data_IF_626040463159
#
_entry.id   IF_626040463159
#
_cell.length_a   1.000
_cell.length_b   1.000
_cell.length_c   1.000
_cell.angle_alpha   90.00
_cell.angle_beta   90.00
_cell.angle_gamma   90.00
#
_symmetry.space_group_name_H-M   'P 1'
#
loop_
_entity.id
_entity.type
_entity.pdbx_description
1 polymer ?
#
# COMPACT_ATOMS: atom_id res chain seq x y z
N UNK A 1 -15.19 -18.01 12.91
CA UNK A 1 -14.54 -17.49 12.33
C UNK A 1 -14.39 -16.64 10.73
N UNK A 2 -14.38 -15.13 10.81
CA UNK A 2 -15.14 -14.62 9.68
C UNK A 2 -14.39 -15.00 8.09
N UNK A 3 -14.51 -15.35 7.46
CA UNK A 3 -13.07 -15.51 6.48
C UNK A 3 -13.66 -13.99 5.16
N UNK A 4 -14.37 -13.38 5.65
CA UNK A 4 -14.98 -12.02 4.47
C UNK A 4 -13.78 -10.92 5.43
N UNK A 5 -13.68 -11.19 6.41
CA UNK A 5 -13.20 -10.23 7.51
C UNK A 5 -11.58 -10.18 6.86
N UNK A 6 -10.42 -11.34 6.42
CA UNK A 6 -9.73 -11.57 5.78
C UNK A 6 -9.88 -10.90 4.28
N UNK A 7 -10.25 -11.72 3.25
CA UNK A 7 -10.91 -11.18 2.21
C UNK A 7 -10.83 -9.92 1.83
N UNK A 8 -11.54 -9.24 2.89
CA UNK A 8 -11.87 -7.93 2.94
C UNK A 8 -10.33 -7.42 2.75
N UNK A 9 -9.89 -8.00 3.89
CA UNK A 9 -8.64 -6.71 4.05
C UNK A 9 -7.17 -7.00 2.98
N UNK A 10 -7.17 -8.52 2.42
CA UNK A 10 -6.56 -8.40 1.59
C UNK A 10 -7.18 -7.61 0.28
N UNK A 11 -8.25 -7.72 -0.05
CA UNK A 11 -8.88 -7.10 -1.20
C UNK A 11 -8.07 -5.71 -1.64
N UNK A 12 -8.47 -5.04 0.33
CA UNK A 12 -7.94 -3.82 0.28
C UNK A 12 -6.75 -3.57 0.62
N UNK A 13 -5.80 -4.15 0.63
CA UNK A 13 -4.14 -3.84 0.04
C UNK A 13 -3.58 -4.15 -1.42
N UNK A 14 -4.51 -4.84 -1.48
CA UNK A 14 -4.07 -5.13 -3.70
C UNK A 14 -4.90 -3.56 -4.20
N UNK A 15 -6.14 -3.29 -3.26
CA UNK A 15 -6.62 -1.86 -3.74
C UNK A 15 -5.46 -0.91 -3.88
N UNK A 16 -4.75 -0.95 -2.61
CA UNK A 16 -4.00 -0.07 -2.13
C UNK A 16 -2.41 0.10 -3.35
N UNK A 17 -2.42 -0.80 -3.78
CA UNK A 17 -1.17 -1.43 -4.79
C UNK A 17 -1.33 -1.06 -5.92
N UNK A 18 -2.61 -1.30 -6.71
CA UNK A 18 -3.58 -1.11 -7.56
C UNK A 18 -3.35 0.64 -7.83
N UNK A 19 -3.07 1.69 -6.31
CA UNK A 19 -3.26 3.08 -6.64
C UNK A 19 -1.89 3.29 -7.37
N UNK A 20 -0.34 2.90 -7.63
CA UNK A 20 0.82 2.78 -7.96
C UNK A 20 0.74 2.16 -9.89
N UNK A 21 0.40 2.96 -10.86
CA UNK A 21 0.63 3.02 -11.84
C UNK A 21 1.99 2.71 -12.40
N UNK A 22 3.21 2.86 -11.71
CA UNK A 22 4.27 1.96 -12.12
C UNK A 22 5.32 2.50 -10.96
N UNK A 23 6.77 1.71 -11.31
CA UNK A 23 8.10 1.23 -10.38
C UNK A 23 8.41 2.52 -9.62
N UNK A 24 8.34 3.97 -10.22
CA UNK A 24 8.83 5.22 -10.01
C UNK A 24 7.46 5.98 -9.33
N UNK A 25 6.66 5.69 -9.18
CA UNK A 25 5.43 6.76 -8.73
C UNK A 25 5.53 6.64 -7.22
N UNK A 26 5.79 7.96 -6.61
CA UNK A 26 5.02 8.16 -5.21
C UNK A 26 4.48 8.93 -5.25
N UNK A 27 3.22 7.86 -3.91
CA UNK A 27 2.15 9.02 -3.18
C UNK A 27 2.23 9.03 -1.62
N UNK A 28 2.12 9.98 -1.38
CA UNK A 28 1.16 10.10 -0.33
C UNK A 28 0.01 9.43 0.56
N UNK A 29 0.23 9.12 1.93
CA UNK A 29 -0.59 8.24 2.09
C UNK A 29 -2.35 9.22 2.56
N UNK A 30 -2.25 10.48 2.25
CA UNK A 30 -3.16 10.83 2.11
C UNK A 30 -4.40 10.65 0.59
N UNK A 31 -3.35 10.62 -0.25
CA UNK A 31 -3.49 10.35 -1.77
C UNK A 31 -3.85 8.51 -1.47
N UNK A 32 -3.25 7.95 -1.33
CA UNK A 32 -3.75 6.59 -1.78
C UNK A 32 -5.26 6.20 -0.42
N UNK A 33 -5.42 7.05 0.72
CA UNK A 33 -6.69 7.17 1.12
C UNK A 33 -7.98 7.42 0.66
N UNK A 34 -7.59 8.48 -0.26
CA UNK A 34 -8.69 9.33 -0.77
C UNK A 34 -8.62 8.35 -2.45
N UNK A 35 -7.95 7.54 -3.02
CA UNK A 35 -8.33 7.05 -4.21
C UNK A 35 -8.75 5.74 -3.79
N UNK A 36 -8.64 5.18 -2.46
CA UNK A 36 -9.70 3.93 -2.31
C UNK A 36 -10.46 4.12 -1.56
N UNK A 37 -10.64 5.60 -0.84
CA UNK A 37 -12.10 5.66 -0.05
C UNK A 37 -12.04 5.00 1.61
N UNK A 38 -10.95 5.19 2.11
CA UNK A 38 -10.57 4.50 3.49
C UNK A 38 -10.12 5.56 4.54
N UNK A 39 -10.51 5.62 5.47
CA UNK A 39 -9.86 6.76 6.22
C UNK A 39 -8.36 6.00 6.30
N UNK A 40 -7.30 7.41 6.85
CA UNK A 40 -6.00 7.33 6.98
C UNK A 40 -5.50 6.60 7.73
N UNK A 41 -6.21 6.09 8.85
CA UNK A 41 -5.67 5.41 9.94
C UNK A 41 -5.69 3.84 9.59
N UNK A 42 -6.75 3.45 8.78
CA UNK A 42 -6.88 2.00 8.28
C UNK A 42 -5.81 1.90 7.29
N UNK A 43 -5.78 2.73 5.83
CA UNK A 43 -4.73 2.42 4.71
C UNK A 43 -3.42 2.28 5.68
N UNK A 44 -2.92 3.21 6.70
CA UNK A 44 -2.06 2.92 7.34
C UNK A 44 -1.61 1.55 7.74
N UNK A 45 -2.32 1.42 8.32
CA UNK A 45 -2.85 -0.41 8.85
C UNK A 45 -1.78 -1.24 7.89
N UNK A 46 -2.76 -1.02 7.11
CA UNK A 46 -2.71 -2.36 5.90
C UNK A 46 -1.15 -1.91 5.34
N UNK A 47 -0.89 -0.49 4.96
CA UNK A 47 0.63 -0.08 4.29
C UNK A 47 1.97 -0.30 5.23
N UNK A 48 1.44 -0.34 6.45
CA UNK A 48 2.49 -0.76 7.66
C UNK A 48 3.16 -2.67 7.58
N UNK A 49 1.78 -3.58 7.06
CA UNK A 49 2.32 -4.86 6.55
C UNK A 49 2.55 -4.77 5.16
N UNK A 50 2.16 -3.92 4.13
CA UNK A 50 2.78 -3.78 3.02
C UNK A 50 4.26 -3.88 2.96
N UNK A 51 4.75 -2.28 3.36
CA UNK A 51 5.65 -2.53 3.79
C UNK A 51 6.94 -3.35 4.40
N UNK A 52 6.04 -3.89 5.80
CA UNK A 52 6.71 -5.35 6.27
C UNK A 52 7.28 -6.16 5.35
N UNK A 53 6.62 -6.40 4.33
CA UNK A 53 6.79 -7.66 3.61
C UNK A 53 7.49 -7.56 2.27
N UNK A 54 7.59 -5.90 1.77
CA UNK A 54 8.30 -5.68 0.75
C UNK A 54 7.98 -5.09 -0.24
N UNK A 55 6.30 -5.07 -0.08
CA UNK A 55 5.88 -4.63 -1.55
C UNK A 55 5.72 -3.20 -1.63
N UNK A 56 5.97 -2.96 -0.52
CA UNK A 56 5.77 -0.80 -0.43
C UNK A 56 7.03 -0.41 0.38
N UNK A 57 7.79 0.78 -0.03
CA UNK A 57 8.96 1.11 0.75
C UNK A 57 8.55 2.58 0.64
N UNK A 58 9.16 3.36 1.92
CA UNK A 58 8.66 4.68 2.21
C UNK A 58 9.65 5.68 2.12
N UNK A 59 9.75 6.52 1.16
CA UNK A 59 10.70 7.40 0.92
C UNK A 59 10.80 8.19 2.07
N UNK A 60 11.88 8.05 3.14
CA UNK A 60 12.00 9.09 4.41
C UNK A 60 11.97 10.61 4.31
N UNK A 61 12.34 11.09 2.93
CA UNK A 61 11.88 12.64 3.19
C UNK A 61 11.10 13.16 3.11
N UNK A 62 9.85 12.80 2.00
CA UNK A 62 9.08 13.39 1.81
C UNK A 62 8.28 12.28 2.30
N UNK A 63 8.70 11.08 3.09
CA UNK A 63 7.44 10.26 3.28
C UNK A 63 6.11 9.75 2.58
N UNK A 64 6.40 9.82 1.30
CA UNK A 64 5.64 9.40 0.46
C UNK A 64 6.25 7.63 0.23
N UNK A 65 5.08 6.89 -0.40
CA UNK A 65 5.32 5.51 -0.85
C UNK A 65 5.88 5.14 -1.90
N UNK A 66 6.23 3.83 -2.14
CA UNK A 66 6.56 3.51 -3.89
C UNK A 66 6.29 2.14 -3.59
N UNK A 67 6.25 1.46 -4.79
CA UNK A 67 6.34 0.03 -4.72
C UNK A 67 7.77 -0.61 -4.56
N UNK A 68 7.64 -1.81 -3.75
CA UNK A 68 8.94 -2.08 -3.14
C UNK A 68 9.67 -3.19 -3.78
N UNK A 69 10.80 -3.62 -3.23
CA UNK A 69 11.59 -4.36 -4.08
C UNK A 69 11.10 -6.13 -3.90
N UNK A 70 9.98 -6.40 -3.57
CA UNK A 70 9.42 -7.40 -3.63
C UNK A 70 8.76 -7.64 -4.81
N UNK A 71 7.97 -6.17 -5.49
CA UNK A 71 7.24 -5.99 -6.28
C UNK A 71 7.87 -5.91 -7.53
N UNK A 72 9.76 -5.44 -7.71
CA UNK A 72 9.62 -4.37 -8.78
C UNK A 72 10.88 -6.23 -8.93
N UNK A 73 10.86 -6.55 -8.25
CA UNK A 73 11.36 -8.32 -8.18
C UNK A 73 12.77 -7.76 -9.37
N UNK A 74 13.80 -7.11 -9.64
CA UNK A 74 15.28 -7.09 -10.47
C UNK A 74 16.15 -8.16 -10.07
N UNK A 75 16.19 -9.29 -10.45
CA UNK A 75 17.46 -10.22 -10.58
C UNK A 75 17.87 -10.10 -11.45
#
# INVERSE_FOLDING_TARGET
MNQNLYMSTLLKAFDILDCFQNDRQELGISDIAAMVDMPVSSVHRIIQSLEFVGMLTQNRENRKYALGSRLLNLS
#
